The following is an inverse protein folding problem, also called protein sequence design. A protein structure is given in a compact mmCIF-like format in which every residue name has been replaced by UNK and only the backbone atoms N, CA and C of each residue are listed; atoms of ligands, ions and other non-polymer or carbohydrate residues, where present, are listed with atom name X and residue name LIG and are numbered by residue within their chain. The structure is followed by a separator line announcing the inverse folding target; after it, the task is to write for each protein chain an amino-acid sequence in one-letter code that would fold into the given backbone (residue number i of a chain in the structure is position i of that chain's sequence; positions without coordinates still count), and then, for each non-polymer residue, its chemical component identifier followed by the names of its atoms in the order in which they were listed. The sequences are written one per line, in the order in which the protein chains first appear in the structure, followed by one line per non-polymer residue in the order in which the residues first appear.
data_IF_804712356449
#
_entry.id   IF_804712356449
#
_cell.length_a   1.000
_cell.length_b   1.000
_cell.length_c   1.000
_cell.angle_alpha   90.00
_cell.angle_beta   90.00
_cell.angle_gamma   90.00
#
_symmetry.space_group_name_H-M   'P 1'
#
loop_
_entity.id
_entity.type
_entity.pdbx_description
1 polymer ?
#
# COMPACT_ATOMS: atom_id res chain seq x y z
N UNK A 1 -15.87 -18.09 -13.92
CA UNK A 1 -14.79 -19.22 -13.80
C UNK A 1 -14.61 -19.03 -12.37
N UNK A 2 -14.34 -19.98 -11.32
CA UNK A 2 -14.50 -19.78 -10.28
C UNK A 2 -12.69 -19.84 -9.67
N UNK A 3 -12.72 -18.98 -9.06
CA UNK A 3 -11.02 -18.87 -8.68
C UNK A 3 -10.66 -19.02 -7.68
N UNK A 4 -9.25 -20.15 -7.40
CA UNK A 4 -9.28 -20.99 -6.17
C UNK A 4 -8.24 -20.05 -5.52
N UNK A 5 -8.93 -19.66 -3.95
CA UNK A 5 -7.77 -18.69 -2.55
C UNK A 5 -6.50 -19.65 -2.70
N UNK A 6 -5.72 -17.87 -2.73
CA UNK A 6 -4.47 -18.24 -2.94
C UNK A 6 -3.76 -18.75 -1.45
N UNK A 7 -3.46 -19.48 -1.13
CA UNK A 7 -2.34 -20.16 0.28
C UNK A 7 -2.12 -19.45 0.75
N UNK A 8 -2.12 -19.32 2.42
CA UNK A 8 -2.15 -18.07 2.81
C UNK A 8 -2.07 -18.54 4.67
N UNK A 9 -0.75 -17.83 5.17
CA UNK A 9 -0.38 -18.13 6.59
C UNK A 9 -1.12 -16.66 7.43
N UNK A 10 -1.83 -16.81 8.47
CA UNK A 10 -2.40 -15.43 9.27
C UNK A 10 -1.62 -15.67 10.26
N UNK A 11 -1.18 -14.86 11.43
CA UNK A 11 -0.61 -14.34 12.71
C UNK A 11 -1.42 -13.27 13.11
N UNK A 12 -1.47 -13.35 14.76
CA UNK A 12 -1.81 -12.47 15.44
C UNK A 12 -0.25 -11.59 16.15
N UNK A 13 0.33 -10.64 16.39
CA UNK A 13 1.62 -10.67 17.29
C UNK A 13 0.85 -9.58 18.52
N UNK A 14 1.65 -9.32 19.56
CA UNK A 14 1.48 -8.78 20.40
C UNK A 14 2.34 -8.06 21.01
N UNK A 15 3.82 -7.48 19.92
CA UNK A 15 4.59 -6.64 20.22
C UNK A 15 5.29 -6.49 19.60
N UNK A 16 6.43 -4.91 19.27
CA UNK A 16 6.99 -4.86 17.63
C UNK A 16 8.27 -5.80 18.09
N UNK A 17 8.85 -6.65 19.25
CA UNK A 17 9.58 -7.49 18.73
C UNK A 17 9.24 -8.42 18.28
N UNK A 18 7.91 -9.22 18.46
CA UNK A 18 7.26 -10.48 17.83
C UNK A 18 7.23 -10.04 16.14
N UNK A 19 6.47 -8.75 16.17
CA UNK A 19 6.13 -8.30 14.86
C UNK A 19 7.82 -8.13 13.87
N UNK A 20 9.47 -7.83 14.53
CA UNK A 20 9.99 -7.69 13.75
C UNK A 20 10.68 -9.14 13.44
N UNK A 21 10.72 -9.97 14.50
CA UNK A 21 11.01 -11.25 14.59
C UNK A 21 10.14 -12.31 13.45
N UNK A 22 9.39 -12.13 13.57
CA UNK A 22 8.77 -13.08 12.81
C UNK A 22 8.86 -12.44 10.98
N UNK A 23 9.05 -11.11 10.93
CA UNK A 23 8.86 -10.53 9.60
C UNK A 23 10.24 -11.05 8.78
N UNK A 24 11.14 -10.45 9.81
CA UNK A 24 12.87 -11.66 9.35
C UNK A 24 12.70 -12.67 9.25
N UNK A 25 11.84 -13.53 10.00
CA UNK A 25 11.59 -15.11 9.47
C UNK A 25 11.45 -15.37 8.40
N UNK A 26 10.12 -14.71 7.95
CA UNK A 26 9.22 -14.84 6.57
C UNK A 26 10.59 -14.50 5.52
N UNK A 27 10.91 -13.02 5.66
CA UNK A 27 12.01 -12.46 4.76
C UNK A 27 13.41 -13.33 4.70
N UNK A 28 14.14 -13.99 5.38
CA UNK A 28 14.98 -14.33 5.51
C UNK A 28 15.03 -16.17 4.85
N UNK A 29 13.96 -16.10 5.02
CA UNK A 29 13.72 -18.17 4.50
C UNK A 29 13.06 -17.72 3.49
N UNK A 30 12.90 -16.74 2.92
CA UNK A 30 12.80 -16.71 1.14
C UNK A 30 13.83 -17.18 0.56
N UNK A 31 13.28 -17.40 -0.91
CA UNK A 31 14.11 -17.71 -1.79
C UNK A 31 14.82 -16.70 -2.96
N UNK A 32 14.06 -15.73 -2.93
CA UNK A 32 14.06 -14.88 -3.50
C UNK A 32 15.50 -13.81 -3.61
N UNK A 33 16.23 -13.24 -4.38
CA UNK A 33 17.07 -12.40 -4.56
C UNK A 33 17.55 -11.23 -3.84
N UNK A 34 16.00 -10.36 -4.36
CA UNK A 34 15.38 -9.02 -4.09
C UNK A 34 14.73 -9.34 -3.10
N UNK A 35 14.40 -8.29 -2.19
CA UNK A 35 13.41 -7.36 -1.28
C UNK A 35 13.08 -6.37 -1.62
N UNK A 36 12.35 -6.47 -1.52
CA UNK A 36 10.74 -4.83 -2.00
C UNK A 36 10.26 -4.57 -0.60
N UNK A 37 10.19 -3.10 0.44
CA UNK A 37 9.70 -3.02 1.74
C UNK A 37 9.15 -1.92 1.00
N UNK A 38 7.62 -2.11 1.21
CA UNK A 38 6.52 -0.69 0.70
C UNK A 38 6.50 -0.44 2.80
N UNK A 39 6.87 0.39 2.51
CA UNK A 39 6.67 1.41 4.17
C UNK A 39 6.51 2.91 3.42
N UNK A 40 6.41 3.63 5.02
CA UNK A 40 6.47 4.88 4.42
C UNK A 40 5.15 5.54 4.00
N UNK A 41 3.86 4.48 3.55
CA UNK A 41 2.72 5.10 3.13
C UNK A 41 1.86 5.91 3.46
N UNK A 42 2.04 7.23 3.40
CA UNK A 42 1.03 8.61 3.24
C UNK A 42 -0.21 8.86 2.52
N UNK A 43 -0.78 10.03 3.18
CA UNK A 43 -1.83 10.35 2.49
C UNK A 43 -1.32 11.55 2.06
N UNK A 44 -2.04 12.45 0.91
CA UNK A 44 -2.29 13.96 0.68
C UNK A 44 -3.51 14.79 1.28
N UNK A 45 -2.95 15.38 1.93
CA UNK A 45 -3.91 16.02 2.73
C UNK A 45 -4.28 17.73 1.71
N UNK A 46 -5.34 18.47 1.46
CA UNK A 46 -5.51 19.67 1.50
C UNK A 46 -5.06 20.62 2.49
N UNK A 47 -4.22 21.72 2.19
CA UNK A 47 -3.96 22.64 3.53
C UNK A 47 -4.40 23.50 2.23
N UNK A 48 -5.56 24.10 2.81
CA UNK A 48 -6.71 25.05 2.43
C UNK A 48 -6.24 26.46 2.72
N UNK A 49 -5.20 26.80 3.81
CA UNK A 49 -4.49 28.12 3.42
C UNK A 49 -3.87 28.44 2.69
N UNK A 50 -3.02 27.29 2.56
CA UNK A 50 -1.77 27.88 1.28
C UNK A 50 -2.66 27.19 -0.16
N UNK A 51 -3.83 26.47 -0.73
CA UNK A 51 -4.48 26.19 -1.91
C UNK A 51 -3.37 25.08 -1.79
N UNK A 52 -3.11 23.90 -1.59
CA UNK A 52 -2.02 23.17 -2.23
C UNK A 52 -2.52 21.96 -1.31
N UNK A 53 -1.54 20.83 -1.87
CA UNK A 53 -1.27 19.45 -1.27
C UNK A 53 -0.34 19.54 -0.34
N UNK A 54 -0.10 18.73 1.11
CA UNK A 54 0.68 18.55 1.70
C UNK A 54 1.08 17.16 2.05
N UNK A 55 1.87 16.49 2.21
CA UNK A 55 2.08 15.22 2.92
C UNK A 55 1.57 14.82 4.43
N UNK A 56 0.58 14.11 4.47
CA UNK A 56 0.15 13.33 5.71
C UNK A 56 1.12 12.99 6.39
N UNK A 57 1.90 13.21 6.91
CA UNK A 57 3.01 12.67 7.48
C UNK A 57 3.66 13.59 8.74
N UNK A 58 3.38 13.04 10.13
CA UNK A 58 3.13 14.34 11.12
C UNK A 58 4.31 14.95 11.93
N UNK A 59 5.76 14.48 11.22
CA UNK A 59 6.68 15.14 11.52
C UNK A 59 6.75 15.93 10.78
N UNK A 60 6.24 16.50 9.48
CA UNK A 60 6.77 17.46 8.28
C UNK A 60 5.66 18.53 8.57
N UNK A 61 4.41 18.25 9.74
CA UNK A 61 3.28 19.59 10.02
C UNK A 61 3.21 20.23 10.97
N UNK A 62 2.90 21.60 11.06
CA UNK A 62 2.37 22.35 11.76
C UNK A 62 1.28 22.76 12.03
N UNK A 63 0.39 22.88 13.23
CA UNK A 63 -1.04 23.08 13.94
C UNK A 63 -1.57 24.38 12.96
N UNK A 64 -2.76 23.87 12.65
CA UNK A 64 -3.47 23.27 13.01
C UNK A 64 -3.54 21.17 11.94
N UNK A 65 -2.88 21.47 10.67
CA UNK A 65 -2.55 20.33 9.91
C UNK A 65 -2.07 19.14 10.65
N UNK A 66 -1.16 19.13 11.77
CA UNK A 66 -0.60 18.25 12.58
C UNK A 66 -1.74 17.71 13.22
N UNK A 67 -2.29 18.38 13.55
CA UNK A 67 -3.76 17.75 14.74
C UNK A 67 -4.34 16.94 13.67
N UNK A 68 -5.02 17.67 12.33
CA UNK A 68 -5.83 16.62 11.39
C UNK A 68 -5.03 15.41 11.22
N UNK A 69 -4.11 15.76 10.92
CA UNK A 69 -3.25 14.07 10.36
C UNK A 69 -3.12 13.33 11.48
N UNK A 70 -2.64 14.02 12.56
CA UNK A 70 -2.57 12.74 13.77
C UNK A 70 -3.76 11.81 14.51
N UNK A 71 -4.96 12.69 14.25
CA UNK A 71 -6.11 12.26 14.64
C UNK A 71 -6.25 10.96 13.09
N UNK A 72 -5.98 11.12 11.77
CA UNK A 72 -6.50 10.43 11.08
C UNK A 72 -5.67 9.26 10.72
N UNK A 73 -4.39 9.79 10.84
CA UNK A 73 -3.08 8.66 10.38
C UNK A 73 -1.64 8.49 11.39
N UNK A 74 -2.09 9.32 12.44
CA UNK A 74 -1.02 9.03 13.53
C UNK A 74 0.05 9.11 13.07
N UNK A 75 1.09 8.16 13.73
CA UNK A 75 2.52 8.08 13.76
C UNK A 75 2.71 7.31 12.05
N UNK A 76 2.05 6.30 11.93
CA UNK A 76 1.91 5.61 10.70
C UNK A 76 3.07 5.32 9.52
N UNK A 77 3.22 6.24 9.06
CA UNK A 77 3.96 6.74 8.18
C UNK A 77 5.34 6.83 8.35
N UNK A 78 5.72 7.80 9.47
CA UNK A 78 7.05 7.58 10.41
C UNK A 78 7.73 6.64 10.51
N UNK A 79 6.85 5.76 11.24
CA UNK A 79 6.99 4.54 12.18
C UNK A 79 7.25 3.56 11.48
N UNK A 80 5.89 3.47 10.19
CA UNK A 80 6.31 1.92 9.28
C UNK A 80 7.49 2.26 8.68
N UNK A 81 7.81 3.72 8.31
CA UNK A 81 9.25 4.22 7.46
C UNK A 81 10.69 3.23 8.16
N UNK A 82 10.40 3.48 9.59
CA UNK A 82 11.68 3.57 10.69
C UNK A 82 11.79 1.96 10.26
N UNK A 83 10.52 1.46 10.32
CA UNK A 83 10.66 -0.22 11.01
C UNK A 83 10.80 -0.92 9.45
N UNK A 84 10.97 -0.62 8.44
CA UNK A 84 10.79 -1.17 7.19
C UNK A 84 12.76 -0.69 7.27
N UNK A 85 13.22 0.43 7.17
CA UNK A 85 14.50 0.45 7.06
C UNK A 85 15.61 -0.45 8.27
N UNK A 86 14.96 -0.28 9.65
CA UNK A 86 15.51 -1.65 10.23
C UNK A 86 15.41 -2.59 10.10
N UNK A 87 14.02 -3.52 9.32
CA UNK A 87 14.55 -4.67 8.85
C UNK A 87 15.17 -4.71 7.87
N UNK A 88 15.15 -3.98 6.36
CA UNK A 88 15.92 -4.32 5.62
C UNK A 88 17.64 -4.45 6.17
N UNK A 89 18.11 -3.17 7.07
CA UNK A 89 19.43 -3.68 7.46
C UNK A 89 19.94 -4.72 8.62
N UNK A 90 18.80 -5.45 8.74
CA UNK A 90 19.45 -6.51 9.15
C UNK A 90 19.49 -7.65 8.11
N UNK A 91 18.61 -7.78 7.04
CA UNK A 91 18.75 -8.46 6.25
C UNK A 91 19.87 -8.34 4.98
N UNK A 92 20.27 -6.85 4.89
CA UNK A 92 21.02 -6.52 3.79
C UNK A 92 21.46 -7.43 3.42
N UNK A 93 22.62 -8.23 3.85
CA UNK A 93 23.88 -9.11 3.81
C UNK A 93 22.81 -10.55 2.76
N UNK A 94 21.92 -10.93 2.75
CA UNK A 94 20.80 -11.87 2.40
C UNK A 94 20.33 -11.25 1.05
N UNK A 95 20.26 -10.24 0.66
CA UNK A 95 19.85 -10.01 -0.98
C UNK A 95 20.82 -8.97 -1.41
N UNK A 96 20.47 -9.56 -2.93
CA UNK A 96 21.67 -8.74 -3.89
C UNK A 96 20.65 -7.34 -4.15
N UNK A 97 19.71 -7.19 -4.01
CA UNK A 97 18.84 -5.50 -4.16
C UNK A 97 17.95 -5.32 -2.86
N UNK A 98 18.24 -4.49 -2.13
CA UNK A 98 16.31 -3.99 -1.09
C UNK A 98 15.89 -2.48 -1.95
N UNK A 99 14.99 -2.72 -2.18
CA UNK A 99 14.27 -1.28 -2.26
C UNK A 99 12.65 -0.92 -1.75
N UNK A 100 12.52 0.34 -2.02
CA UNK A 100 11.53 0.87 -1.14
C UNK A 100 10.59 1.19 -1.85
N UNK A 101 9.14 0.78 -1.42
CA UNK A 101 8.16 1.23 -2.73
C UNK A 101 7.53 2.38 -1.41
N UNK A 102 7.39 3.58 -2.16
CA UNK A 102 6.24 4.74 -1.22
C UNK A 102 5.25 4.79 -2.02
N UNK A 103 4.08 4.26 -1.61
CA UNK A 103 2.88 4.51 -1.81
C UNK A 103 2.03 6.04 -1.64
N UNK A 104 1.95 6.48 -2.21
CA UNK A 104 0.77 8.15 -1.67
C UNK A 104 -0.84 7.89 -2.15
N UNK A 105 -0.87 7.46 -1.25
CA UNK A 105 -2.70 8.01 -1.20
C UNK A 105 -3.12 9.66 -1.39
N UNK A 106 -3.31 9.58 -2.93
CA UNK A 106 -3.43 11.39 -3.62
C UNK A 106 -5.12 11.33 -3.85
N UNK A 107 -6.08 11.09 -3.07
CA UNK A 107 -7.24 11.01 -3.83
C UNK A 107 -8.42 11.02 -2.72
N UNK A 108 -7.99 10.81 -1.45
CA UNK A 108 -9.18 10.85 -0.21
C UNK A 108 -9.27 11.94 0.15
N UNK A 109 -8.02 13.35 0.73
CA UNK A 109 -8.25 14.33 1.15
C UNK A 109 -7.92 15.44 0.27
N UNK A 110 -8.29 15.35 -1.19
CA UNK A 110 -7.22 16.03 -2.05
C UNK A 110 -8.55 17.27 -2.65
N UNK A 111 -9.96 17.15 -2.05
CA UNK A 111 -11.13 18.09 -2.96
C UNK A 111 -11.50 18.39 -1.61
N UNK A 112 -11.87 20.06 -1.43
CA UNK A 112 -12.91 20.83 -1.27
C UNK A 112 -13.15 21.90 -2.50
N UNK A 113 -14.12 22.77 -2.51
CA UNK A 113 -14.43 23.61 -3.50
C UNK A 113 -13.92 24.28 -4.12
N UNK A 114 -12.09 24.68 -3.33
CA UNK A 114 -11.03 25.51 -3.73
C UNK A 114 -10.39 24.97 -5.11
N UNK A 115 -10.59 24.15 -6.00
CA UNK A 115 -10.23 23.33 -7.59
C UNK A 115 -10.30 22.17 -7.99
N UNK A 116 -10.07 21.92 -8.93
CA UNK A 116 -10.34 20.57 -9.37
C UNK A 116 -8.85 19.58 -8.83
N UNK A 117 -9.27 18.52 -8.12
CA UNK A 117 -7.86 17.18 -7.40
C UNK A 117 -7.48 17.01 -8.44
N UNK A 118 -7.46 17.28 -9.90
CA UNK A 118 -6.32 16.80 -10.61
C UNK A 118 -5.44 17.71 -10.80
N UNK A 119 -5.63 18.86 -11.03
CA UNK A 119 -4.76 19.93 -10.94
C UNK A 119 -3.74 19.85 -9.89
N UNK A 120 -4.25 20.15 -8.25
CA UNK A 120 -3.84 19.84 -7.29
C UNK A 120 -2.51 18.85 -7.23
N UNK A 121 -2.92 17.42 -7.55
CA UNK A 121 -2.21 16.09 -7.76
C UNK A 121 -0.71 16.97 -8.29
N UNK A 122 -1.34 16.79 -9.76
CA UNK A 122 0.00 17.55 -11.11
C UNK A 122 0.48 18.63 -10.46
N UNK A 123 0.50 19.79 -9.52
CA UNK A 123 1.32 20.62 -8.78
C UNK A 123 2.13 20.08 -7.85
N UNK A 124 1.26 19.02 -7.11
CA UNK A 124 2.27 18.59 -5.86
C UNK A 124 3.38 17.50 -6.29
N UNK A 125 3.05 16.32 -7.57
CA UNK A 125 3.97 15.84 -8.22
C UNK A 125 5.27 16.24 -9.22
N UNK A 126 4.95 17.70 -9.86
CA UNK A 126 6.00 18.68 -10.04
C UNK A 126 7.08 19.16 -9.46
N UNK A 127 6.39 19.11 -8.01
CA UNK A 127 7.66 19.55 -6.84
C UNK A 127 8.40 18.70 -6.30
N UNK A 128 7.05 17.73 -6.24
CA UNK A 128 8.11 16.03 -4.82
C UNK A 128 9.07 15.54 -5.90
N UNK A 129 9.68 15.91 -5.63
CA UNK A 129 11.63 15.11 -6.09
C UNK A 129 12.33 14.64 -5.27
N UNK A 130 12.05 14.65 -4.15
CA UNK A 130 12.60 14.55 -2.85
C UNK A 130 11.86 13.33 -2.12
N UNK A 131 11.95 12.58 -0.99
CA UNK A 131 11.40 11.88 0.22
C UNK A 131 11.05 13.17 0.99
N UNK A 132 10.04 12.95 2.16
CA UNK A 132 9.95 13.70 3.39
C UNK A 132 11.15 13.57 3.88
N UNK A 133 11.41 14.98 4.52
CA UNK A 133 12.44 15.62 5.16
C UNK A 133 12.66 14.70 6.49
N UNK A 134 11.95 14.11 6.79
CA UNK A 134 11.90 12.88 7.88
C UNK A 134 12.45 12.05 7.41
N UNK A 135 12.18 11.14 6.59
CA UNK A 135 12.33 10.12 5.88
C UNK A 135 14.26 10.12 5.95
N UNK A 136 14.86 10.81 5.54
CA UNK A 136 16.19 10.73 5.43
C UNK A 136 17.05 10.63 6.03
N UNK A 137 16.66 11.18 7.22
CA UNK A 137 17.62 11.07 8.35
C UNK A 137 17.68 9.64 8.44
N UNK A 138 16.47 8.41 8.46
CA UNK A 138 16.50 7.15 8.65
C UNK A 138 17.34 6.52 8.02
N UNK A 139 17.20 6.92 6.25
CA UNK A 139 18.17 6.23 5.67
C UNK A 139 19.43 6.29 5.85
N UNK A 140 20.03 7.80 6.04
CA UNK A 140 21.44 8.12 6.71
C UNK A 140 21.91 7.36 7.62
N UNK A 141 21.22 7.00 8.77
CA UNK A 141 21.37 6.24 10.54
C UNK A 141 21.94 4.89 9.39
N UNK A 142 21.32 4.39 8.80
CA UNK A 142 21.36 2.95 8.06
C UNK A 142 22.73 3.12 7.87
N UNK A 143 23.38 4.07 7.09
CA UNK A 143 24.56 3.93 6.27
C UNK A 143 24.20 2.96 4.96
N UNK A 144 23.66 2.01 5.19
CA UNK A 144 23.32 1.27 3.68
C UNK A 144 22.55 1.70 2.63
N UNK A 145 21.57 2.58 3.34
CA UNK A 145 20.68 2.70 2.03
C UNK A 145 20.70 4.33 1.69
N UNK A 146 19.68 4.50 0.61
CA UNK A 146 19.76 5.74 0.11
C UNK A 146 18.39 5.73 -1.00
N UNK A 147 18.08 7.24 -1.54
CA UNK A 147 17.29 7.60 -2.10
C UNK A 147 17.37 7.00 -3.80
N UNK A 148 18.21 6.47 -3.80
CA UNK A 148 18.80 5.18 -5.19
C UNK A 148 18.38 3.55 -4.54
N UNK A 149 17.83 3.77 -3.77
CA UNK A 149 17.08 2.33 -3.18
C UNK A 149 15.53 2.49 -3.49
N UNK A 150 14.81 3.46 -3.78
CA UNK A 150 13.59 3.63 -3.82
C UNK A 150 13.35 2.87 -5.34
N UNK A 151 12.45 1.98 -5.57
CA UNK A 151 11.67 1.46 -6.72
C UNK A 151 10.95 2.79 -7.07
N UNK A 152 11.29 2.95 -8.55
CA UNK A 152 10.44 3.98 -9.34
C UNK A 152 9.32 3.20 -9.72
N UNK A 153 8.34 3.80 -10.10
CA UNK A 153 7.03 3.68 -10.52
C UNK A 153 7.26 3.70 -12.28
N UNK A 154 6.34 3.42 -12.95
CA UNK A 154 6.52 3.87 -14.75
C UNK A 154 5.40 5.49 -14.11
N UNK A 155 5.12 5.80 -13.37
CA UNK A 155 4.52 7.38 -13.44
C UNK A 155 5.20 8.24 -12.48
N UNK A 156 6.29 7.96 -11.76
CA UNK A 156 7.03 8.92 -10.40
C UNK A 156 8.01 8.40 -10.40
N UNK A 157 9.35 9.02 -10.48
CA UNK A 157 10.60 7.69 -9.81
C UNK A 157 10.64 7.83 -8.62
N UNK A 158 10.25 8.17 -7.75
CA UNK A 158 10.31 7.99 -6.31
C UNK A 158 9.18 7.23 -5.69
N UNK A 159 7.91 7.28 -6.08
CA UNK A 159 6.78 7.07 -5.60
C UNK A 159 5.57 6.27 -5.99
N UNK A 160 4.37 5.64 -5.96
CA UNK A 160 3.53 4.99 -6.36
C UNK A 160 1.86 5.99 -6.28
N UNK A 161 1.65 6.72 -6.93
CA UNK A 161 0.45 7.30 -6.98
C UNK A 161 -0.78 6.45 -6.91
N UNK A 162 -1.79 6.48 -5.98
CA UNK A 162 -2.81 5.65 -5.90
C UNK A 162 -3.55 5.37 -7.07
N UNK A 163 -3.97 6.80 -7.19
CA UNK A 163 -5.02 7.53 -8.56
C UNK A 163 -3.93 7.01 -9.92
N UNK A 164 -3.07 6.84 -10.08
CA UNK A 164 -2.47 6.01 -11.36
C UNK A 164 -2.90 5.04 -11.07
N UNK A 165 -2.29 3.75 -10.15
CA UNK A 165 -3.17 2.53 -9.63
C UNK A 165 -4.35 2.39 -9.98
N UNK A 166 -5.32 3.05 -9.44
CA UNK A 166 -6.52 3.20 -9.94
C UNK A 166 -7.01 2.80 -11.44
N UNK A 167 -6.54 4.02 -12.00
CA UNK A 167 -6.95 4.13 -13.20
C UNK A 167 -6.17 2.59 -14.14
N UNK A 168 -5.31 2.13 -13.70
CA UNK A 168 -4.80 1.10 -14.53
C UNK A 168 -5.40 -0.26 -13.92
N UNK A 169 -6.11 -0.04 -13.00
CA UNK A 169 -6.39 -1.57 -12.34
C UNK A 169 -8.27 -1.01 -13.30
N UNK A 170 -8.69 0.01 -13.45
CA UNK A 170 -9.77 0.03 -13.97
C UNK A 170 -9.91 -0.55 -15.60
N UNK A 171 -8.52 -0.03 -15.92
CA UNK A 171 -8.43 -0.65 -17.65
C UNK A 171 -8.02 -2.19 -18.08
N UNK A 172 -7.38 -2.78 -16.75
CA UNK A 172 -7.04 -3.90 -16.32
C UNK A 172 -8.60 -5.02 -16.30
N UNK A 173 -9.65 -4.61 -15.25
CA UNK A 173 -10.17 -5.16 -14.63
C UNK A 173 -11.63 -5.12 -16.12
N UNK A 174 -11.47 -4.10 -17.22
CA UNK A 174 -12.43 -4.59 -18.45
C UNK A 174 -11.69 -5.21 -18.87
N UNK A 175 -10.37 -5.77 -19.11
CA UNK A 175 -9.93 -6.72 -20.16
C UNK A 175 -10.47 -8.10 -19.04
N UNK A 176 -10.60 -8.15 -18.37
CA UNK A 176 -10.30 -9.42 -17.43
C UNK A 176 -12.10 -9.93 -17.26
N UNK A 177 -12.82 -8.67 -17.30
CA UNK A 177 -14.38 -9.00 -17.49
C UNK A 177 -14.79 -9.55 -19.06
N UNK A 178 -13.92 -8.83 -20.09
CA UNK A 178 -13.85 -9.50 -21.71
C UNK A 178 -13.49 -10.80 -21.47
N UNK A 179 -12.36 -11.08 -20.90
CA UNK A 179 -12.12 -12.60 -20.98
C UNK A 179 -12.88 -13.31 -19.71
N UNK A 180 -13.79 -13.04 -19.21
CA UNK A 180 -14.49 -13.75 -18.16
C UNK A 180 -14.43 -14.26 -16.97
N UNK A 181 -12.84 -13.44 -16.50
CA UNK A 181 -12.67 -13.69 -15.54
C UNK A 181 -12.67 -12.98 -13.99
N UNK A 182 -13.74 -11.41 -14.14
CA UNK A 182 -13.99 -11.21 -13.39
C UNK A 182 -15.30 -10.67 -14.00
N UNK A 183 -16.65 -10.49 -12.91
CA UNK A 183 -18.04 -10.43 -13.36
C UNK A 183 -18.23 -8.92 -13.25
N UNK A 184 -19.28 -8.32 -13.96
CA UNK A 184 -19.79 -7.20 -14.00
C UNK A 184 -21.44 -7.25 -14.02
N UNK A 185 -22.10 -6.84 -12.84
CA UNK A 185 -23.20 -6.48 -12.24
C UNK A 185 -23.97 -5.18 -11.93
N UNK A 186 -25.18 -5.29 -12.26
CA UNK A 186 -25.74 -3.88 -12.25
C UNK A 186 -26.06 -4.39 -10.74
N UNK A 187 -25.97 -3.37 -9.95
CA UNK A 187 -26.82 -2.84 -8.81
C UNK A 187 -27.93 -2.36 -8.74
N UNK A 188 -29.16 -2.98 -8.53
CA UNK A 188 -30.59 -2.53 -8.52
C UNK A 188 -30.63 -0.87 -7.84
N UNK A 189 -31.72 -0.28 -8.16
CA UNK A 189 -31.85 1.30 -7.92
C UNK A 189 -32.36 1.42 -6.57
N UNK A 190 -31.19 1.20 -5.49
CA UNK A 190 -30.94 1.60 -4.24
C UNK A 190 -30.19 2.64 -4.39
N UNK A 191 -29.64 3.28 -3.02
CA UNK A 191 -28.77 4.35 -2.77
C UNK A 191 -27.72 4.33 -3.37
N UNK A 192 -27.33 3.16 -3.49
CA UNK A 192 -25.82 2.51 -3.91
C UNK A 192 -26.40 2.23 -5.98
N UNK A 193 -27.67 2.38 -6.36
CA UNK A 193 -27.41 2.00 -7.46
C UNK A 193 -26.37 2.06 -8.60
N UNK A 194 -26.15 1.42 -9.68
CA UNK A 194 -24.41 1.40 -10.60
C UNK A 194 -23.67 0.20 -11.01
N UNK A 195 -22.75 0.24 -11.62
CA UNK A 195 -21.90 -1.40 -11.76
C UNK A 195 -21.23 -1.52 -10.86
N UNK A 196 -21.27 -2.83 -10.60
CA UNK A 196 -20.14 -3.40 -9.85
C UNK A 196 -19.35 -4.53 -10.49
N UNK A 197 -17.81 -4.50 -10.48
CA UNK A 197 -17.23 -5.28 -10.71
C UNK A 197 -16.49 -6.18 -9.73
N UNK A 198 -16.46 -7.79 -9.98
CA UNK A 198 -16.03 -8.12 -8.38
C UNK A 198 -15.35 -9.95 -9.78
N UNK A 199 -14.90 -9.91 -8.42
CA UNK A 199 -13.72 -11.68 -8.45
C UNK A 199 -15.54 -11.77 -7.91
N UNK A 200 -15.14 -13.24 -8.52
CA UNK A 200 -15.94 -14.64 -7.82
C UNK A 200 -15.21 -15.98 -7.53
N UNK A 201 -15.42 -15.89 -6.16
CA UNK A 201 -14.32 -17.10 -5.70
C UNK A 201 -14.64 -18.58 -5.60
N UNK A 202 -14.27 -19.21 -5.21
CA UNK A 202 -14.75 -21.10 -5.29
C UNK A 202 -16.05 -21.21 -4.72
N UNK A 203 -16.36 -20.42 -3.71
CA UNK A 203 -17.19 -20.84 -3.18
C UNK A 203 -18.76 -19.68 -3.68
N UNK A 204 -18.73 -19.33 -4.47
CA UNK A 204 -19.07 -18.01 -5.27
C UNK A 204 -19.63 -16.89 -4.74
N UNK A 205 -18.50 -16.50 -3.48
CA UNK A 205 -18.60 -15.19 -2.74
C UNK A 205 -18.26 -13.95 -3.86
N UNK A 206 -18.91 -13.35 -3.71
CA UNK A 206 -18.39 -11.86 -4.91
C UNK A 206 -17.52 -10.66 -3.95
N UNK A 207 -16.27 -10.79 -4.33
CA UNK A 207 -15.33 -9.84 -3.77
C UNK A 207 -14.97 -8.52 -4.77
N UNK A 208 -15.62 -7.74 -4.03
CA UNK A 208 -15.87 -5.98 -4.73
C UNK A 208 -14.74 -5.29 -5.30
N UNK A 209 -14.30 -5.28 -6.44
CA UNK A 209 -13.20 -4.45 -6.89
C UNK A 209 -13.36 -3.36 -7.22
N UNK A 210 -14.47 -2.85 -7.98
CA UNK A 210 -14.85 -1.55 -8.38
C UNK A 210 -16.29 -1.13 -8.25
N UNK A 211 -16.65 -0.35 -7.17
CA UNK A 211 -17.82 -0.19 -6.89
C UNK A 211 -18.35 1.36 -7.27
N UNK A 212 -19.90 1.19 -8.55
CA UNK A 212 -20.20 2.53 -8.94
C UNK A 212 -19.05 3.38 -9.58
N UNK A 213 -17.65 2.97 -10.32
CA UNK A 213 -16.89 3.35 -10.97
C UNK A 213 -15.78 3.49 -10.24
N UNK A 214 -15.72 3.46 -8.65
CA UNK A 214 -14.95 4.03 -7.44
C UNK A 214 -14.11 2.19 -7.56
N UNK A 215 -12.66 2.30 -7.68
CA UNK A 215 -11.67 1.00 -7.69
C UNK A 215 -11.20 1.63 -6.18
N UNK A 216 -11.70 0.25 -5.19
CA UNK A 216 -11.16 0.40 -4.19
C UNK A 216 -10.09 -0.24 -3.85
N UNK A 217 -9.60 -0.17 -2.40
CA UNK A 217 -7.87 -0.52 -2.44
C UNK A 217 -7.48 -1.75 -2.41
N UNK A 218 -8.10 -2.73 -2.70
CA UNK A 218 -8.11 -4.05 -3.12
C UNK A 218 -7.26 -3.68 -4.55
N UNK A 219 -7.63 -2.94 -5.72
CA UNK A 219 -8.01 -2.78 -7.06
C UNK A 219 -6.06 -2.32 -7.38
N UNK A 220 -5.62 -1.15 -6.17
CA UNK A 220 -5.08 -0.25 -6.64
C UNK A 220 -3.59 -1.23 -6.05
N UNK A 221 -4.07 -2.03 -5.04
CA UNK A 221 -2.78 -3.02 -4.48
C UNK A 221 -2.32 -4.28 -5.34
N UNK A 222 -3.80 -4.65 -5.99
CA UNK A 222 -3.64 -5.26 -7.40
C UNK A 222 -2.62 -5.02 -8.15
N UNK A 223 -2.92 -3.42 -8.81
CA UNK A 223 -1.77 -2.97 -9.77
C UNK A 223 -0.55 -2.74 -9.01
N UNK A 224 -0.28 -2.49 -7.95
CA UNK A 224 1.30 -2.11 -7.20
C UNK A 224 1.59 -3.60 -7.22
N UNK A 225 1.28 -4.48 -7.17
CA UNK A 225 1.80 -5.68 -6.78
C UNK A 225 2.15 -6.41 -8.36
N UNK A 226 1.08 -6.21 -9.04
CA UNK A 226 1.74 -6.68 -10.97
C UNK A 226 2.83 -5.69 -11.39
N UNK A 227 3.03 -4.44 -11.06
CA UNK A 227 4.08 -3.30 -11.07
C UNK A 227 5.19 -3.56 -10.41
N UNK A 228 5.65 -4.31 -9.56
CA UNK A 228 6.60 -5.06 -8.68
C UNK A 228 6.92 -5.84 -9.27
N UNK A 229 6.30 -6.65 -9.72
CA UNK A 229 6.43 -8.04 -10.83
C UNK A 229 6.95 -7.49 -11.97
N UNK A 230 6.77 -7.08 -12.75
CA UNK A 230 7.07 -6.75 -14.07
C UNK A 230 8.24 -5.27 -13.95
N UNK A 231 8.85 -5.22 -12.75
CA UNK A 231 9.89 -4.70 -12.34
C UNK A 231 11.25 -5.57 -11.57
N UNK A 232 10.72 -6.85 -12.23
CA UNK A 232 11.29 -8.14 -12.02
C UNK A 232 11.57 -8.58 -10.23
N UNK A 233 10.86 -8.06 -9.42
CA UNK A 233 10.57 -8.11 -8.00
C UNK A 233 9.52 -9.36 -7.88
N UNK A 234 9.92 -10.50 -6.60
CA UNK A 234 9.07 -11.38 -6.51
C UNK A 234 8.90 -11.52 -4.59
N UNK A 235 9.37 -10.75 -4.37
CA UNK A 235 9.59 -10.40 -2.57
C UNK A 235 9.08 -9.18 -2.28
N UNK A 236 8.18 -9.19 -1.45
CA UNK A 236 7.30 -7.86 -0.99
C UNK A 236 6.65 -7.80 0.09
N UNK A 237 7.28 -7.10 1.36
CA UNK A 237 6.59 -6.85 2.43
C UNK A 237 5.76 -5.76 2.34
N UNK A 238 5.03 -5.28 3.16
CA UNK A 238 3.62 -4.53 2.84
C UNK A 238 2.97 -4.31 4.16
N UNK A 239 3.84 -2.90 4.31
CA UNK A 239 2.81 -2.61 5.50
C UNK A 239 2.13 -1.73 4.90
N UNK A 240 0.26 -1.71 6.17
CA UNK A 240 -0.91 -1.59 5.82
C UNK A 240 -1.18 -0.90 6.79
N UNK A 241 -2.01 0.25 6.84
CA UNK A 241 -2.85 0.45 8.07
C UNK A 241 -3.62 -0.72 8.63
N UNK A 242 -4.07 -0.71 9.41
CA UNK A 242 -5.34 -1.61 10.06
C UNK A 242 -6.46 -1.93 9.45
N UNK A 243 -6.93 -0.54 9.50
CA UNK A 243 -7.97 -0.40 8.85
C UNK A 243 -8.55 -0.93 7.10
N UNK A 244 -6.94 -1.12 6.73
CA UNK A 244 -6.92 -1.21 5.28
C UNK A 244 -6.16 -2.86 4.87
N UNK A 245 -6.03 -3.80 6.30
CA UNK A 245 -5.63 -5.20 6.02
C UNK A 245 -6.23 -5.91 5.55
N UNK A 246 -7.32 -5.76 5.34
CA UNK A 246 -8.15 -7.09 4.69
C UNK A 246 -8.63 -6.17 3.33
N UNK A 247 -8.70 -5.06 3.12
CA UNK A 247 -8.42 -4.67 1.31
C UNK A 247 -7.21 -5.17 0.46
N UNK A 248 -5.97 -4.80 1.73
CA UNK A 248 -4.89 -4.91 1.20
C UNK A 248 -4.60 -6.97 0.78
N UNK A 249 -4.73 -7.48 2.04
CA UNK A 249 -5.24 -8.94 1.59
C UNK A 249 -6.27 -9.32 0.65
N UNK A 250 -7.33 -8.69 0.01
CA UNK A 250 -7.83 -9.14 -0.71
C UNK A 250 -7.58 -8.80 -2.23
N UNK A 251 -6.60 -7.59 -2.18
CA UNK A 251 -5.56 -7.12 -3.18
C UNK A 251 -4.73 -7.88 -3.36
N UNK A 252 -3.75 -8.80 -2.45
CA UNK A 252 -2.87 -9.45 -3.10
C UNK A 252 -3.06 -10.92 -3.15
N UNK A 253 -4.31 -11.69 -3.07
CA UNK A 253 -4.83 -12.67 -3.33
C UNK A 253 -5.60 -12.56 -4.78
N UNK A 254 -6.28 -11.45 -5.19
CA UNK A 254 -6.31 -11.06 -6.47
C UNK A 254 -5.05 -11.08 -7.52
N UNK A 255 -4.26 -10.55 -7.08
CA UNK A 255 -3.33 -10.33 -7.57
C UNK A 255 -2.39 -11.76 -8.11
N UNK A 256 -2.28 -12.55 -6.88
CA UNK A 256 -1.55 -13.66 -7.25
C UNK A 256 -2.08 -14.62 -8.45
N UNK A 257 -3.96 -14.79 -7.60
CA UNK A 257 -4.68 -15.88 -8.70
C UNK A 257 -4.59 -15.35 -9.78
N UNK A 258 -5.38 -14.20 -10.08
CA UNK A 258 -5.61 -13.27 -11.08
C UNK A 258 -4.40 -12.95 -12.39
N UNK A 259 -3.56 -12.78 -11.79
CA UNK A 259 -2.36 -12.37 -13.05
C UNK A 259 -0.98 -13.42 -13.01
N UNK A 260 -1.84 -14.65 -12.00
CA UNK A 260 -0.42 -15.73 -12.64
C UNK A 260 0.63 -15.39 -11.83
N UNK A 261 1.04 -14.53 -10.93
CA UNK A 261 2.26 -13.60 -10.45
C UNK A 261 3.54 -15.43 -10.11
N UNK A 262 3.65 -15.88 -10.74
CA UNK A 262 4.50 -16.97 -10.37
C UNK A 262 5.74 -16.76 -9.72
N UNK A 263 5.82 -17.23 -8.82
CA UNK A 263 7.03 -17.68 -7.33
C UNK A 263 6.84 -16.46 -6.34
N UNK A 264 5.80 -14.99 -6.41
CA UNK A 264 5.82 -13.94 -5.98
C UNK A 264 5.67 -14.27 -4.56
N UNK A 265 6.11 -14.08 -3.39
CA UNK A 265 6.20 -13.96 -2.06
C UNK A 265 5.42 -12.45 -1.58
N UNK A 266 4.18 -12.24 -0.91
CA UNK A 266 4.04 -11.38 -0.16
C UNK A 266 3.57 -11.34 0.85
N UNK A 267 4.04 -10.51 1.99
CA UNK A 267 4.15 -10.24 3.76
C UNK A 267 3.67 -9.11 3.60
N UNK A 268 2.39 -9.12 4.40
CA UNK A 268 1.58 -8.23 4.90
C UNK A 268 1.36 -8.02 6.52
N UNK A 269 1.99 -6.91 6.62
CA UNK A 269 1.46 -6.55 8.20
C UNK A 269 1.39 -5.18 8.42
N UNK A 270 -0.06 -5.36 9.46
CA UNK A 270 -0.64 -3.81 10.16
C UNK A 270 -0.23 -3.31 11.07
N UNK A 271 0.79 -2.62 11.16
CA UNK A 271 1.38 -2.32 12.16
C UNK A 271 0.78 -0.63 13.04
N UNK A 272 -0.60 -0.19 12.88
CA UNK A 272 -1.35 0.32 13.25
C UNK A 272 -1.95 1.22 11.88
N UNK A 273 -2.11 2.70 12.19
CA UNK A 273 -2.35 3.64 11.27
C UNK A 273 -3.92 3.95 11.26
N UNK A 274 -4.34 4.29 12.01
CA UNK A 274 -5.90 5.05 12.62
C UNK A 274 -5.97 5.80 13.75
N UNK A 275 -4.44 6.47 13.69
CA UNK A 275 -4.83 7.54 14.54
C UNK A 275 -3.59 7.54 15.36
N UNK A 276 -3.00 6.25 16.07
CA UNK A 276 -2.16 5.84 16.97
C UNK A 276 -0.90 7.14 17.39
N UNK A 277 -1.15 7.09 18.14
CA UNK A 277 0.23 7.78 18.49
C UNK A 277 1.57 7.66 18.92
N UNK A 278 2.04 6.32 19.47
CA UNK A 278 2.72 5.18 20.07
C UNK A 278 2.72 4.11 19.96
N UNK A 279 3.36 3.28 19.66
CA UNK A 279 3.76 1.87 19.76
C UNK A 279 3.01 1.28 20.19
N UNK A 280 3.02 1.34 21.77
CA UNK A 280 2.18 0.26 22.70
C UNK A 280 0.27 0.33 22.69
N UNK A 281 -0.09 1.88 21.99
CA UNK A 281 -1.64 1.77 21.30
C UNK A 281 -1.64 1.04 20.09
N UNK A 282 -0.65 0.47 19.21
CA UNK A 282 -1.00 -0.17 18.24
C UNK A 282 -1.17 -1.73 18.32
N UNK A 283 0.31 -1.81 19.21
CA UNK A 283 -0.16 -4.18 19.71
C UNK A 283 -0.93 -3.64 20.86
N UNK A 284 -1.39 -2.82 21.74
CA UNK A 284 -2.49 -3.26 22.37
C UNK A 284 -4.24 -3.47 22.07
N UNK A 285 -3.71 -3.88 20.52
CA UNK A 285 -5.01 -4.02 19.31
C UNK A 285 -4.76 -5.26 19.05
N UNK A 286 -3.53 -6.02 19.22
CA UNK A 286 -3.12 -7.26 18.37
C UNK A 286 -2.64 -6.97 16.77
N UNK A 287 -1.51 -6.97 16.30
CA UNK A 287 -1.23 -6.63 14.94
C UNK A 287 -1.68 -8.16 14.30
N UNK A 288 -1.98 -7.85 12.88
CA UNK A 288 -2.00 -9.31 11.74
C UNK A 288 -0.83 -9.42 10.89
N UNK A 289 -0.92 -10.35 10.81
CA UNK A 289 0.58 -10.31 9.60
C UNK A 289 -0.04 -11.76 9.12
N UNK A 290 0.16 -11.58 7.58
CA UNK A 290 -0.19 -12.50 6.70
C UNK A 290 0.62 -12.46 5.81
N UNK A 291 1.34 -13.81 5.03
CA UNK A 291 2.26 -14.38 4.00
C UNK A 291 1.66 -14.99 2.92
N UNK A 292 1.57 -15.13 1.81
CA UNK A 292 0.78 -15.53 0.42
C UNK A 292 2.42 -15.90 -0.26
N UNK A 293 1.80 -16.80 -0.82
CA UNK A 293 2.94 -17.04 -1.77
C UNK A 293 2.47 -18.28 -3.12
N UNK A 294 2.69 -18.01 -4.20
CA UNK A 294 2.27 -17.85 -5.52
C UNK A 294 3.38 -19.34 -6.26
#
# INVERSE_FOLDING_TARGET
MRQANTPHSHKLVQSEGELIDLLLKEVTTASQPDLVVMAGHFMLFLDEARGCLTPGVIEEQTSPMRERIARRVGIFPGYTWELGVRIAEKVAHRFEAIKFLLLINDWQYVSVDSGPASELRRVFYERFTELPASYLPVLKRSGQFSERNMLASRKHPIAYPETWLKYRFQKSADKLVKAGRLERRVLDDGPNGGTEVSLVDENGDYKPLITCGVTGCAGEVTEMISEVYKANHRLLLVFAPGECFQPVKTGVDIALSLYGLKGMKVIIADPGGSGEMEPQEIYSKLVNVAVFSS
#
